data_IF_166562972056
#
_entry.id   IF_166562972056
#
_cell.length_a   1.000
_cell.length_b   1.000
_cell.length_c   1.000
_cell.angle_alpha   90.00
_cell.angle_beta   90.00
_cell.angle_gamma   90.00
#
_symmetry.space_group_name_H-M   'P 1'
#
loop_
_entity.id
_entity.type
_entity.pdbx_description
1 polymer ?
#
# COMPACT_ATOMS: atom_id res chain seq x y z
N UNK A 1 16.99 -8.07 -3.71
CA UNK A 1 16.28 -6.67 -3.30
C UNK A 1 15.17 -7.24 -2.53
N UNK A 2 14.43 -8.07 -2.93
CA UNK A 2 12.85 -8.60 -1.88
C UNK A 2 13.33 -9.14 -0.15
N UNK A 3 14.44 -9.71 -0.64
CA UNK A 3 15.05 -10.36 0.95
C UNK A 3 15.61 -9.44 1.53
N UNK A 4 16.08 -8.61 1.17
CA UNK A 4 16.84 -7.19 1.84
C UNK A 4 15.90 -6.42 2.52
N UNK A 5 14.63 -6.09 1.84
CA UNK A 5 13.62 -5.57 2.55
C UNK A 5 13.28 -5.99 3.30
N UNK A 6 12.85 -7.18 3.29
CA UNK A 6 11.69 -8.27 4.17
C UNK A 6 12.40 -8.32 5.54
N UNK A 7 14.16 -8.29 5.23
CA UNK A 7 14.80 -8.84 6.60
C UNK A 7 14.96 -7.23 6.95
N UNK A 8 15.35 -6.01 6.73
CA UNK A 8 14.87 -5.04 7.30
C UNK A 8 13.62 -4.95 8.10
N UNK A 9 12.71 -5.14 7.79
CA UNK A 9 11.22 -5.01 8.33
C UNK A 9 10.88 -6.26 9.25
N UNK A 10 11.71 -7.09 9.41
CA UNK A 10 11.88 -7.72 10.24
C UNK A 10 10.81 -9.20 10.48
N UNK A 11 10.49 -9.53 8.79
CA UNK A 11 9.91 -10.82 8.66
C UNK A 11 10.97 -12.02 8.24
N UNK A 12 12.30 -12.14 8.70
CA UNK A 12 12.97 -13.10 8.99
C UNK A 12 13.01 -13.96 10.38
N UNK A 13 11.26 -13.51 10.99
CA UNK A 13 11.58 -14.61 12.45
C UNK A 13 11.46 -16.17 12.19
N UNK A 14 10.46 -16.48 11.39
CA UNK A 14 10.48 -17.81 11.06
C UNK A 14 10.70 -17.73 9.57
N UNK A 15 11.21 -18.80 8.88
CA UNK A 15 11.62 -19.34 7.66
C UNK A 15 10.09 -19.54 6.61
N UNK A 16 8.97 -19.97 7.23
CA UNK A 16 7.66 -20.11 6.56
C UNK A 16 7.10 -18.70 6.55
N UNK A 17 6.92 -18.14 7.69
CA UNK A 17 6.94 -16.69 7.39
C UNK A 17 7.72 -15.61 6.31
N UNK A 18 8.88 -16.05 6.35
CA UNK A 18 9.92 -15.58 5.24
C UNK A 18 9.71 -15.53 3.80
N UNK A 19 9.53 -17.17 3.28
CA UNK A 19 8.68 -17.79 1.99
C UNK A 19 7.21 -17.36 1.38
N UNK A 20 6.32 -16.66 2.52
CA UNK A 20 5.16 -16.72 2.39
C UNK A 20 5.17 -14.52 2.53
N UNK A 21 5.82 -14.02 3.30
CA UNK A 21 6.55 -13.16 2.70
C UNK A 21 7.40 -12.52 1.62
N UNK A 22 7.87 -13.63 0.76
CA UNK A 22 8.79 -13.65 -0.48
C UNK A 22 7.40 -13.23 -1.43
N UNK A 23 6.50 -14.85 -1.51
CA UNK A 23 5.57 -14.72 -2.71
C UNK A 23 4.82 -13.45 -2.72
N UNK A 24 4.06 -12.86 -1.37
CA UNK A 24 3.42 -12.17 -1.01
C UNK A 24 3.96 -10.42 -1.65
N UNK A 25 5.32 -10.26 -1.15
CA UNK A 25 5.52 -9.39 -1.90
C UNK A 25 6.01 -9.04 -3.56
N UNK A 26 6.69 -10.12 -4.22
CA UNK A 26 6.33 -10.58 -5.66
C UNK A 26 5.22 -10.40 -6.24
N UNK A 27 4.19 -10.63 -5.78
CA UNK A 27 3.14 -10.44 -6.76
C UNK A 27 2.17 -9.21 -6.33
N UNK A 28 2.08 -8.64 -5.35
CA UNK A 28 2.47 -6.59 -4.86
C UNK A 28 3.14 -5.92 -5.52
N UNK A 29 4.36 -6.31 -5.97
CA UNK A 29 5.28 -5.48 -6.66
C UNK A 29 4.69 -5.01 -8.21
N UNK A 30 3.99 -6.33 -8.69
CA UNK A 30 3.61 -6.11 -9.87
C UNK A 30 2.31 -5.48 -9.93
N UNK A 31 1.75 -5.32 -8.73
CA UNK A 31 0.45 -3.99 -8.46
C UNK A 31 0.80 -2.82 -8.67
N UNK A 32 2.03 -2.39 -7.91
CA UNK A 32 2.67 -0.92 -7.88
C UNK A 32 2.28 -0.20 -9.03
N UNK A 33 2.38 0.05 -9.77
CA UNK A 33 1.98 0.20 -10.92
C UNK A 33 0.80 1.04 -11.27
N UNK A 34 -0.10 0.60 -10.80
CA UNK A 34 -1.39 0.74 -10.95
C UNK A 34 -1.75 1.27 -9.78
N UNK A 35 -1.41 0.64 -8.57
CA UNK A 35 -1.45 1.18 -7.10
C UNK A 35 -0.99 3.50 -7.50
N UNK A 36 0.04 3.17 -7.78
CA UNK A 36 0.62 4.72 -7.98
C UNK A 36 -0.11 5.43 -8.78
N UNK A 37 -0.24 4.95 -10.28
CA UNK A 37 -1.66 5.76 -10.83
C UNK A 37 -2.69 5.79 -10.27
N UNK A 38 -3.52 5.06 -9.67
CA UNK A 38 -4.70 4.93 -8.95
C UNK A 38 -4.72 5.93 -7.97
N UNK A 39 -3.64 6.12 -7.08
CA UNK A 39 -3.25 6.98 -5.68
C UNK A 39 -2.88 8.76 -6.67
N UNK A 40 -2.44 8.53 -7.56
CA UNK A 40 -2.44 9.76 -8.53
C UNK A 40 -3.09 10.51 -9.15
N UNK A 41 -3.98 9.87 -10.06
CA UNK A 41 -5.42 10.26 -10.07
C UNK A 41 -6.36 10.66 -9.30
N UNK A 42 -6.31 10.47 -8.08
CA UNK A 42 -7.46 10.63 -6.96
C UNK A 42 -7.54 11.87 -6.69
N UNK A 43 -6.89 12.54 -6.40
CA UNK A 43 -6.50 14.40 -6.39
C UNK A 43 -7.06 15.11 -7.46
N UNK A 44 -6.86 14.63 -9.00
CA UNK A 44 -6.68 15.04 -9.92
C UNK A 44 -8.24 15.09 -10.33
N UNK A 45 -8.96 13.59 -10.46
CA UNK A 45 -10.25 13.66 -10.00
C UNK A 45 -11.09 14.62 -9.53
N UNK A 46 -10.61 14.64 -8.14
CA UNK A 46 -11.78 15.95 -7.38
C UNK A 46 -11.35 16.95 -7.58
N UNK A 47 -10.13 17.65 -8.14
CA UNK A 47 -9.91 18.91 -8.90
C UNK A 47 -10.35 18.78 -10.04
N UNK A 48 -10.64 17.89 -10.67
CA UNK A 48 -11.79 17.87 -12.06
C UNK A 48 -13.25 18.24 -11.17
N UNK A 49 -13.32 18.36 -10.61
CA UNK A 49 -14.94 18.66 -9.97
C UNK A 49 -15.93 17.53 -9.72
N UNK A 50 -15.05 16.49 -9.22
CA UNK A 50 -16.03 15.06 -9.22
C UNK A 50 -15.73 14.37 -8.36
N UNK A 51 -15.65 14.60 -6.90
CA UNK A 51 -14.93 13.88 -5.59
C UNK A 51 -15.67 12.59 -5.12
N UNK A 52 -17.23 12.59 -6.22
CA UNK A 52 -17.99 11.55 -5.92
C UNK A 52 -17.27 10.14 -6.41
N UNK A 53 -16.87 10.92 -7.61
CA UNK A 53 -16.49 9.57 -8.69
C UNK A 53 -15.17 9.14 -8.26
N UNK A 54 -14.55 10.22 -7.21
CA UNK A 54 -13.10 9.83 -7.09
C UNK A 54 -13.26 8.39 -5.71
N UNK A 55 -14.28 8.91 -4.79
CA UNK A 55 -14.70 7.98 -3.86
C UNK A 55 -14.98 6.50 -4.05
N UNK A 56 -16.04 6.59 -5.49
CA UNK A 56 -16.50 5.49 -6.03
C UNK A 56 -15.39 4.77 -6.33
N UNK A 57 -14.72 4.97 -7.25
CA UNK A 57 -13.24 4.13 -7.63
C UNK A 57 -12.43 3.94 -7.13
N UNK A 58 -12.17 4.18 -5.78
CA UNK A 58 -11.65 3.78 -4.13
C UNK A 58 -12.13 2.65 -3.82
N UNK A 59 -13.31 2.94 -3.26
CA UNK A 59 -14.77 1.95 -3.11
C UNK A 59 -15.08 0.88 -3.99
N UNK A 60 -14.76 0.94 -5.20
CA UNK A 60 -15.13 -0.31 -6.19
C UNK A 60 -13.93 -1.45 -5.87
N UNK A 61 -12.42 -0.54 -5.95
CA UNK A 61 -11.65 -1.50 -5.57
C UNK A 61 -11.35 -2.02 -4.63
N UNK A 62 -11.39 -1.93 -3.33
CA UNK A 62 -11.24 -2.23 -2.23
C UNK A 62 -12.77 -3.10 -1.91
N UNK A 63 -14.44 -3.23 -2.51
CA UNK A 63 -15.04 -4.40 -2.30
C UNK A 63 -14.99 -5.58 -3.57
N UNK A 64 -14.32 -5.07 -4.52
CA UNK A 64 -13.24 -5.96 -5.27
C UNK A 64 -12.58 -6.46 -4.79
N UNK A 65 -11.76 -6.33 -3.46
CA UNK A 65 -10.51 -7.00 -2.64
C UNK A 65 -11.13 -7.95 -1.99
N UNK A 66 -12.40 -6.79 -0.71
CA UNK A 66 -13.12 -8.20 0.23
C UNK A 66 -14.40 -9.34 -0.46
N UNK A 67 -14.14 -9.08 -1.69
CA UNK A 67 -15.05 -10.17 -2.23
C UNK A 67 -14.03 -11.13 -2.72
N UNK A 68 -12.44 -10.76 -3.60
CA UNK A 68 -12.19 -11.88 -3.57
C UNK A 68 -10.91 -12.39 -2.74
N UNK A 69 -10.49 -11.96 -1.91
CA UNK A 69 -9.57 -12.45 -0.81
C UNK A 69 -10.33 -13.71 -0.46
N UNK A 70 -11.56 -13.72 0.38
CA UNK A 70 -11.95 -14.88 0.54
C UNK A 70 -12.57 -15.94 -0.41
N UNK A 71 -12.85 -15.73 -1.52
CA UNK A 71 -12.43 -16.82 -2.78
C UNK A 71 -11.10 -17.00 -2.93
N UNK A 72 -10.32 -16.53 -2.91
CA UNK A 72 -8.91 -16.85 -3.60
C UNK A 72 -7.88 -17.71 -2.28
N UNK A 73 -8.67 -17.15 -1.32
CA UNK A 73 -7.41 -17.42 0.20
C UNK A 73 -8.50 -19.19 0.29
N UNK A 74 -9.49 -19.03 0.65
CA UNK A 74 -10.79 -20.39 1.10
C UNK A 74 -11.01 -21.25 -0.01
N UNK A 75 -11.52 -20.80 -1.20
CA UNK A 75 -12.20 -21.70 -2.16
C UNK A 75 -11.08 -22.76 -3.06
N UNK A 76 -10.19 -21.35 -3.47
CA UNK A 76 -9.08 -21.45 -4.40
C UNK A 76 -7.85 -22.07 -3.43
N UNK A 77 -8.04 -22.10 -1.99
CA UNK A 77 -6.17 -22.34 -1.03
C UNK A 77 -5.24 -21.60 -1.79
N UNK A 78 -5.49 -20.45 -2.38
CA UNK A 78 -4.03 -20.13 -2.61
C UNK A 78 -3.34 -19.15 -1.59
N UNK A 79 -3.87 -19.15 -0.36
CA UNK A 79 -3.62 -18.58 1.04
C UNK A 79 -2.59 -17.01 0.98
N UNK A 80 -1.31 -17.11 0.97
CA UNK A 80 -1.05 -15.16 0.81
C UNK A 80 -0.46 -15.12 -0.20
N UNK A 81 -0.63 -15.88 -1.25
CA UNK A 81 -0.53 -15.65 -2.98
C UNK A 81 -2.15 -15.13 -3.17
N UNK A 82 -3.08 -15.77 -3.02
CA UNK A 82 -4.50 -15.25 -3.18
C UNK A 82 -4.86 -13.69 -2.66
N UNK A 83 -4.61 -13.31 -1.48
CA UNK A 83 -4.85 -12.11 -1.05
C UNK A 83 -3.85 -11.20 -1.69
N UNK A 84 -2.74 -11.37 -2.33
CA UNK A 84 -1.68 -10.38 -2.73
C UNK A 84 -2.61 -10.11 -4.11
N UNK A 85 -2.75 -11.63 -5.38
CA UNK A 85 -3.84 -11.51 -6.40
C UNK A 85 -4.78 -10.28 -6.01
N UNK A 86 -5.65 -10.70 -5.25
CA UNK A 86 -6.92 -10.19 -5.01
C UNK A 86 -6.50 -8.65 -4.86
N UNK A 87 -5.75 -8.63 -3.96
CA UNK A 87 -5.22 -6.81 -4.00
C UNK A 87 -4.94 -6.17 -5.15
N UNK A 88 -4.24 -6.93 -5.77
CA UNK A 88 -3.84 -6.23 -6.89
C UNK A 88 -4.80 -6.12 -8.42
N UNK A 89 -5.91 -7.11 -8.17
CA UNK A 89 -7.24 -7.36 -9.13
C UNK A 89 -8.05 -5.92 -8.98
N UNK A 90 -7.93 -5.60 -7.50
CA UNK A 90 -8.95 -4.45 -6.96
C UNK A 90 -7.69 -2.88 -7.52
N UNK A 91 -6.54 -3.04 -7.34
CA UNK A 91 -5.46 -1.80 -7.80
C UNK A 91 -5.73 -1.81 -9.06
N UNK A 92 -5.84 -2.83 -10.09
CA UNK A 92 -6.29 -2.70 -11.82
C UNK A 92 -7.48 -2.48 -12.29
N UNK A 93 -8.27 -2.61 -11.63
CA UNK A 93 -10.00 -1.97 -11.66
C UNK A 93 -10.14 -0.60 -10.75
N UNK A 94 -9.58 -0.21 -9.75
CA UNK A 94 -9.38 1.23 -9.43
C UNK A 94 -8.55 2.08 -10.68
N UNK A 95 -7.23 1.44 -11.09
CA UNK A 95 -6.46 2.12 -12.04
C UNK A 95 -7.17 2.26 -13.14
N UNK A 96 -8.13 1.27 -13.65
CA UNK A 96 -9.27 1.16 -15.14
C UNK A 96 -9.60 1.82 -15.31
N UNK A 97 -10.88 2.58 -13.84
CA UNK A 97 -12.04 3.44 -13.46
C UNK A 97 -11.14 4.79 -13.83
N UNK A 98 -9.70 4.82 -13.04
CA UNK A 98 -9.56 6.41 -13.64
C UNK A 98 -8.80 6.71 -14.71
N UNK A 99 -8.51 5.85 -15.40
CA UNK A 99 -8.24 5.61 -17.19
C UNK A 99 -9.51 6.22 -17.56
N UNK A 100 -10.61 5.16 -17.50
CA UNK A 100 -11.99 5.85 -17.92
C UNK A 100 -12.12 7.59 -17.75
N UNK A 101 -12.35 7.82 -16.32
CA UNK A 101 -12.12 8.68 -16.29
C UNK A 101 -11.46 10.36 -16.47
N UNK A 102 -9.97 10.25 -16.87
CA UNK A 102 -9.18 10.56 -17.78
C UNK A 102 -9.48 11.00 -19.11
N UNK A 103 -10.04 9.96 -19.86
CA UNK A 103 -10.66 10.14 -21.42
C UNK A 103 -11.85 10.81 -21.66
N UNK A 104 -12.84 10.67 -19.89
CA UNK A 104 -13.99 11.48 -20.30
C UNK A 104 -13.76 12.90 -19.16
N UNK A 105 -12.72 13.52 -18.80
CA UNK A 105 -12.81 14.62 -17.85
C UNK A 105 -14.01 16.20 -18.43
N UNK A 106 -14.45 16.35 -17.77
CA UNK A 106 -15.51 17.00 -17.83
C UNK A 106 -14.86 18.67 -17.80
N UNK A 107 -13.96 19.47 -17.33
CA UNK A 107 -13.35 20.37 -16.87
C UNK A 107 -12.14 20.49 -17.65
N UNK A 108 -11.35 19.45 -16.84
CA UNK A 108 -10.16 19.74 -17.56
C UNK A 108 -9.61 18.97 -18.74
N UNK A 109 -9.66 19.62 -19.90
CA UNK A 109 -9.44 19.32 -21.44
C UNK A 109 -7.92 19.24 -21.54
N UNK A 110 -6.90 18.32 -21.59
CA UNK A 110 -5.94 18.06 -22.08
C UNK A 110 -5.86 18.60 -23.31
N UNK A 111 -4.80 19.41 -23.77
CA UNK A 111 -4.57 19.47 -25.25
C UNK A 111 -3.09 18.63 -25.96
N UNK A 112 -3.09 18.16 -27.27
CA UNK A 112 -2.33 17.47 -27.48
C UNK A 112 -0.50 18.53 -27.35
N UNK A 113 -0.16 19.59 -26.86
CA UNK A 113 0.68 20.19 -26.59
C UNK A 113 0.73 20.33 -24.88
N UNK A 114 -0.22 19.76 -24.53
CA UNK A 114 0.26 19.57 -22.26
C UNK A 114 0.61 18.51 -22.01
N UNK A 115 0.67 17.23 -22.90
CA UNK A 115 1.65 16.30 -22.40
C UNK A 115 3.21 16.24 -22.82
N UNK A 116 3.30 17.37 -23.12
CA UNK A 116 5.05 18.02 -23.16
C UNK A 116 5.46 18.17 -21.79
N UNK A 117 6.38 17.35 -21.42
CA UNK A 117 7.55 17.64 -20.34
C UNK A 117 7.70 18.68 -19.73
N UNK A 118 7.20 19.52 -19.40
CA UNK A 118 8.08 20.91 -18.94
C UNK A 118 9.00 21.10 -17.73
N UNK A 119 10.29 21.28 -18.18
CA UNK A 119 11.26 20.72 -16.61
C UNK A 119 10.80 21.72 -15.59
N UNK A 120 10.56 23.23 -15.80
CA UNK A 120 9.63 24.05 -14.67
C UNK A 120 8.74 24.01 -13.95
N UNK A 121 7.71 22.55 -14.38
CA UNK A 121 6.63 21.80 -14.14
C UNK A 121 7.15 21.59 -13.34
N UNK A 122 8.03 20.60 -13.77
CA UNK A 122 8.13 19.03 -12.89
C UNK A 122 9.15 19.48 -11.76
N UNK A 123 10.11 20.47 -11.82
CA UNK A 123 10.64 21.04 -10.53
C UNK A 123 9.90 21.71 -9.75
N UNK A 124 9.16 22.33 -9.62
CA UNK A 124 7.59 22.72 -8.58
C UNK A 124 7.44 21.56 -8.04
N UNK A 125 7.08 19.89 -8.99
CA UNK A 125 5.84 19.51 -8.91
C UNK A 125 6.83 18.43 -7.89
N UNK A 126 8.11 18.04 -8.20
CA UNK A 126 9.34 17.62 -7.40
C UNK A 126 9.41 18.45 -5.70
N UNK A 127 9.83 20.07 -6.05
CA UNK A 127 9.54 20.45 -4.57
C UNK A 127 8.45 20.05 -3.55
N UNK A 128 7.43 20.58 -3.96
CA UNK A 128 5.59 20.29 -3.29
C UNK A 128 6.40 18.62 -2.98
N UNK A 129 6.59 17.88 -3.60
CA UNK A 129 6.29 16.14 -3.24
C UNK A 129 7.54 16.03 -2.56
N UNK A 130 8.86 16.41 -2.41
CA UNK A 130 9.83 16.32 -1.35
C UNK A 130 9.45 16.30 0.01
N UNK A 131 8.89 17.32 0.53
CA UNK A 131 8.23 17.20 1.40
C UNK A 131 7.41 16.10 2.13
N UNK A 132 6.48 15.72 1.50
CA UNK A 132 5.97 14.58 1.66
C UNK A 132 6.91 12.82 1.67
N UNK A 133 7.41 12.99 0.55
CA UNK A 133 8.41 12.24 0.23
C UNK A 133 9.47 11.74 2.10
N UNK A 134 9.82 12.95 2.05
CA UNK A 134 10.52 12.83 3.39
C UNK A 134 9.91 12.60 4.82
N UNK A 135 8.33 12.84 5.03
CA UNK A 135 7.63 12.56 6.06
C UNK A 135 7.42 10.98 5.63
N UNK A 136 7.06 10.00 4.49
CA UNK A 136 6.92 8.88 4.18
C UNK A 136 8.67 8.60 4.96
N UNK A 137 9.22 8.86 4.43
CA UNK A 137 10.59 7.64 4.75
C UNK A 137 10.79 8.10 6.37
N UNK A 138 10.36 8.93 6.81
CA UNK A 138 10.77 8.93 8.81
C UNK A 138 9.62 8.08 9.24
N UNK A 139 8.27 7.81 8.48
CA UNK A 139 7.30 6.91 8.98
C UNK A 139 8.17 5.88 9.17
N UNK A 140 8.31 5.40 7.49
CA UNK A 140 8.99 3.82 7.36
C UNK A 140 10.11 3.91 8.54
N UNK A 141 10.96 4.73 8.16
CA UNK A 141 12.30 4.35 8.91
C UNK A 141 11.56 4.08 10.68
N UNK A 142 10.84 4.96 11.34
CA UNK A 142 10.33 4.73 12.66
C UNK A 142 9.53 3.36 12.68
N UNK A 143 8.77 3.06 12.32
CA UNK A 143 8.35 1.46 11.47
C UNK A 143 9.60 0.41 11.79
N UNK A 144 10.56 0.59 10.91
CA UNK A 144 11.16 -0.32 10.59
C UNK A 144 12.57 -0.46 12.17
N UNK A 145 12.45 0.44 12.74
CA UNK A 145 13.19 0.82 13.65
C UNK A 145 12.56 0.06 15.12
N UNK A 146 11.29 0.11 14.85
CA UNK A 146 10.37 -0.55 15.96
C UNK A 146 10.33 -1.72 16.23
N UNK A 147 10.13 -2.12 14.78
CA UNK A 147 10.30 -3.93 14.27
C UNK A 147 11.43 -4.45 14.83
N UNK A 148 12.66 -3.59 14.39
CA UNK A 148 13.56 -4.19 14.89
C UNK A 148 14.06 -4.24 16.04
N UNK A 149 13.54 -3.17 17.02
CA UNK A 149 13.75 -3.28 18.57
C UNK A 149 12.50 -4.11 19.38
N UNK A 150 11.26 -4.53 18.33
CA UNK A 150 10.44 -5.45 19.16
C UNK A 150 10.96 -6.88 19.13
N UNK A 151 11.50 -7.06 17.67
CA UNK A 151 12.63 -8.43 17.23
C UNK A 151 13.43 -8.17 18.32
N UNK A 152 14.21 -7.56 18.79
CA UNK A 152 15.66 -7.88 19.64
C UNK A 152 15.13 -7.62 20.67
N UNK A 153 14.35 -6.76 21.46
CA UNK A 153 13.93 -6.84 23.14
C UNK A 153 13.09 -8.18 23.40
N UNK A 154 11.89 -8.44 22.47
CA UNK A 154 11.02 -9.31 22.59
C UNK A 154 11.84 -10.68 22.82
N UNK A 155 13.26 -11.02 21.96
CA UNK A 155 13.94 -12.84 22.33
C UNK A 155 14.46 -12.07 23.52
N UNK A 156 14.84 -11.20 24.38
CA UNK A 156 15.22 -10.70 25.30
C UNK A 156 14.13 -11.57 26.74
N UNK A 157 13.04 -11.48 26.50
CA UNK A 157 11.91 -11.74 27.52
C UNK A 157 11.67 -12.98 27.18
N UNK A 158 11.05 -13.31 28.72
CA UNK A 158 11.11 -14.86 29.45
C UNK A 158 10.00 -15.65 28.45
N UNK A 159 8.96 -14.76 27.67
CA UNK A 159 7.87 -15.50 26.95
C UNK A 159 7.64 -15.42 25.42
N UNK A 160 8.33 -14.16 25.25
CA UNK A 160 8.05 -13.95 23.93
C UNK A 160 9.56 -14.46 23.17
N UNK A 161 10.62 -14.24 24.04
CA UNK A 161 11.74 -15.02 23.67
C UNK A 161 11.74 -16.58 23.12
N UNK A 162 10.24 -17.36 23.27
CA UNK A 162 10.55 -18.79 22.63
C UNK A 162 9.63 -18.31 21.43
N UNK A 163 10.15 -19.44 20.34
CA UNK A 163 9.58 -19.31 19.07
C UNK A 163 8.44 -19.11 18.63
N UNK A 164 7.41 -19.68 19.25
CA UNK A 164 6.37 -20.28 19.27
C UNK A 164 5.37 -18.90 19.59
N UNK A 165 5.76 -17.86 20.15
CA UNK A 165 5.45 -16.60 20.76
C UNK A 165 6.25 -15.07 20.19
N UNK A 166 7.02 -15.52 19.49
CA UNK A 166 8.12 -14.28 18.61
C UNK A 166 7.31 -12.94 17.83
N UNK A 167 6.33 -14.05 17.83
CA UNK A 167 5.36 -13.12 16.47
C UNK A 167 4.45 -12.20 17.16
N UNK A 168 4.06 -12.30 18.55
CA UNK A 168 3.14 -11.70 18.98
C UNK A 168 3.19 -10.18 19.32
N UNK A 169 4.48 -10.11 19.57
CA UNK A 169 4.63 -8.33 19.22
C UNK A 169 4.95 -7.38 18.50
N UNK A 170 4.86 -8.33 17.72
CA UNK A 170 4.75 -7.50 15.96
C UNK A 170 3.45 -7.51 15.62
N UNK A 171 2.83 -8.42 15.70
CA UNK A 171 1.30 -8.65 15.47
C UNK A 171 0.43 -7.29 16.20
N UNK A 172 0.70 -7.40 17.62
CA UNK A 172 0.01 -6.27 18.50
C UNK A 172 -0.04 -4.93 18.15
N UNK A 173 1.39 -4.68 17.45
CA UNK A 173 1.97 -3.25 17.35
C UNK A 173 1.35 -3.18 15.70
N UNK A 174 0.94 -4.33 14.58
CA UNK A 174 0.32 -4.14 13.41
C UNK A 174 -0.86 -3.60 14.03
N UNK A 175 -1.48 -4.23 14.60
CA UNK A 175 -3.05 -4.47 15.28
C UNK A 175 -3.41 -2.49 15.76
N UNK A 176 -2.43 -2.35 16.24
CA UNK A 176 -2.45 -0.72 17.06
C UNK A 176 -2.60 0.18 16.43
N UNK A 177 -1.50 0.30 15.47
CA UNK A 177 -1.06 0.93 14.26
C UNK A 177 -2.36 1.14 13.26
N UNK A 178 -3.12 0.05 12.72
CA UNK A 178 -4.19 -0.31 12.23
C UNK A 178 -5.45 0.79 12.84
N UNK A 179 -5.57 0.68 14.40
CA UNK A 179 -6.46 0.86 15.04
C UNK A 179 -6.45 2.63 14.83
N UNK A 180 -5.37 3.14 15.13
CA UNK A 180 -4.26 4.74 15.41
C UNK A 180 -5.26 5.06 13.74
N UNK A 181 -4.34 4.48 12.78
CA UNK A 181 -4.69 4.68 10.93
C UNK A 181 -6.19 4.82 10.63
N UNK A 182 -6.86 4.60 10.99
CA UNK A 182 -8.92 4.57 11.31
C UNK A 182 -9.20 5.74 12.00
N UNK A 183 -8.62 6.15 13.12
CA UNK A 183 -9.14 7.02 14.10
C UNK A 183 -8.39 8.44 13.38
N UNK A 184 -7.31 8.32 12.73
CA UNK A 184 -6.74 9.63 12.03
C UNK A 184 -7.89 10.02 11.02
N UNK A 185 -8.04 8.70 9.82
CA UNK A 185 -8.79 8.78 9.05
C UNK A 185 -10.18 9.25 8.95
N UNK A 186 -10.47 9.38 10.54
CA UNK A 186 -11.84 9.90 10.88
C UNK A 186 -12.13 11.44 11.11
N UNK A 187 -10.83 12.10 12.00
CA UNK A 187 -10.21 12.91 11.63
C UNK A 187 -10.42 14.11 11.42
N UNK A 188 -9.48 13.29 9.86
CA UNK A 188 -8.85 14.25 8.61
C UNK A 188 -9.50 14.52 7.94
#
# INVERSE_FOLDING_TARGET
>A
FANTIIAMFGGTVNEETFHHSQEYFFYITLGIPFYMFGQAMNPIIRADGNPKFAMISTLAGAVINIILDPIFIFIFQWGMMGAAVATVIGQVATAFLAVWYLLNMKIIKPAYGDYALRGSICGRMLTLGITSFLSQISLVAAMAAINNMLRKYGALDAVFGQAQYAQIPMAVVGIVMKFFQIVISIVV
#
